data_IF_817747697246
#
_entry.id   IF_817747697246
#
_cell.length_a   1.000
_cell.length_b   1.000
_cell.length_c   1.000
_cell.angle_alpha   90.00
_cell.angle_beta   90.00
_cell.angle_gamma   90.00
#
_symmetry.space_group_name_H-M   'P 1'
#
loop_
_entity.id
_entity.type
_entity.pdbx_description
1 polymer ?
#
# COMPACT_ATOMS: atom_id res chain seq x y z
N UNK A 1 19.63 -6.76 -12.98
CA UNK A 1 19.45 -6.84 -11.19
C UNK A 1 20.03 -6.71 -10.16
N UNK A 2 21.50 -7.53 -10.22
CA UNK A 2 22.37 -7.08 -9.15
C UNK A 2 22.84 -5.48 -9.24
N UNK A 3 23.34 -4.78 -10.28
CA UNK A 3 23.63 -3.98 -10.61
C UNK A 3 22.67 -2.97 -9.69
N UNK A 4 21.39 -2.77 -9.77
CA UNK A 4 20.49 -2.55 -9.31
C UNK A 4 20.03 -2.24 -7.81
N UNK A 5 20.88 -3.68 -6.90
CA UNK A 5 20.75 -3.61 -5.66
C UNK A 5 22.28 -3.64 -5.18
N UNK A 6 22.96 -3.00 -5.59
CA UNK A 6 24.53 -2.99 -5.55
C UNK A 6 24.63 -1.03 -5.22
N UNK A 7 23.23 -0.47 -5.42
CA UNK A 7 23.12 0.79 -4.67
C UNK A 7 22.57 1.05 -3.57
N UNK A 8 23.16 1.58 -2.50
CA UNK A 8 22.43 1.54 -0.99
C UNK A 8 21.45 2.00 -0.80
N UNK A 9 20.93 2.68 -1.65
CA UNK A 9 19.49 3.70 -1.78
C UNK A 9 18.62 2.80 -1.92
N UNK A 10 18.70 2.13 -3.37
CA UNK A 10 17.81 1.28 -3.68
C UNK A 10 17.23 -0.10 -3.29
N UNK A 11 18.85 -0.28 -2.60
CA UNK A 11 18.88 -1.77 -1.16
C UNK A 11 17.89 -1.43 -0.11
N UNK A 12 17.56 -0.01 0.11
CA UNK A 12 17.13 0.24 1.42
C UNK A 12 15.60 0.31 0.99
N UNK A 13 15.50 1.26 -0.20
CA UNK A 13 14.08 1.11 -0.50
C UNK A 13 13.57 -0.05 -1.17
N UNK A 14 14.25 -1.38 -1.68
CA UNK A 14 13.50 -2.26 -1.74
C UNK A 14 13.53 -3.16 -0.59
N UNK A 15 14.06 -2.95 -0.20
CA UNK A 15 13.99 -3.76 1.51
C UNK A 15 12.65 -3.28 2.40
N UNK A 16 12.43 -2.14 2.99
CA UNK A 16 11.26 -1.16 2.98
C UNK A 16 10.56 -1.64 2.78
N UNK A 17 9.99 -1.37 1.22
CA UNK A 17 8.76 -1.53 0.39
C UNK A 17 8.57 -3.36 0.54
N UNK A 18 9.62 -4.38 0.32
CA UNK A 18 8.89 -5.82 0.62
C UNK A 18 8.34 -5.87 1.84
N UNK A 19 9.06 -5.18 3.29
CA UNK A 19 8.37 -5.27 4.34
C UNK A 19 6.69 -4.62 4.63
N UNK A 20 7.23 -3.34 4.17
CA UNK A 20 5.61 -2.88 4.11
C UNK A 20 4.78 -3.32 3.13
N UNK A 21 5.19 -3.96 2.06
CA UNK A 21 4.26 -4.94 1.12
C UNK A 21 3.74 -6.51 1.40
N UNK A 22 4.34 -6.98 2.63
CA UNK A 22 3.82 -8.24 3.36
C UNK A 22 3.38 -7.86 3.98
N UNK A 23 3.30 -6.62 5.06
CA UNK A 23 2.24 -6.17 6.33
C UNK A 23 0.90 -5.23 5.86
N UNK A 24 1.05 -5.05 4.76
CA UNK A 24 -0.18 -4.75 4.04
C UNK A 24 -1.12 -6.31 3.81
N UNK A 25 -0.48 -7.13 2.99
CA UNK A 25 -1.47 -8.26 2.38
C UNK A 25 -1.67 -8.76 4.17
N UNK A 26 -0.79 -9.39 5.50
CA UNK A 26 -1.22 -9.75 6.22
C UNK A 26 -2.45 -8.51 6.83
N UNK A 27 -2.44 -7.54 7.10
CA UNK A 27 -3.65 -6.97 7.40
C UNK A 27 -4.87 -7.16 6.73
N UNK A 28 -4.89 -6.95 5.10
CA UNK A 28 -5.86 -7.61 4.53
C UNK A 28 -6.64 -8.77 4.72
N UNK A 29 -5.35 -10.06 4.81
CA UNK A 29 -5.69 -11.48 5.29
C UNK A 29 -6.31 -10.98 6.60
N UNK A 30 -6.13 -10.38 7.78
CA UNK A 30 -6.67 -10.87 9.04
C UNK A 30 -7.95 -9.59 9.23
N UNK A 31 -8.10 -8.34 8.24
CA UNK A 31 -9.32 -7.98 8.08
C UNK A 31 -10.37 -8.71 7.70
N UNK A 32 -9.95 -9.82 6.70
CA UNK A 32 -10.69 -10.71 6.08
C UNK A 32 -11.63 -11.89 6.83
N UNK A 33 -10.31 -12.09 7.48
CA UNK A 33 -10.81 -13.15 8.60
C UNK A 33 -11.96 -12.90 9.98
N UNK A 34 -11.20 -11.11 10.27
CA UNK A 34 -12.11 -10.73 11.40
C UNK A 34 -13.33 -10.39 11.07
N UNK A 35 -13.72 -10.10 9.74
CA UNK A 35 -15.22 -9.56 9.48
C UNK A 35 -16.20 -10.84 9.56
N UNK A 36 -15.45 -11.75 9.06
CA UNK A 36 -16.14 -13.00 8.51
C UNK A 36 -16.18 -13.53 10.04
N UNK A 37 -15.59 -13.94 11.23
CA UNK A 37 -15.97 -14.29 12.33
C UNK A 37 -17.03 -13.33 13.15
N UNK A 38 -16.73 -11.76 12.72
CA UNK A 38 -18.02 -11.18 13.54
C UNK A 38 -19.41 -11.15 12.73
N UNK A 39 -19.06 -11.23 11.51
CA UNK A 39 -20.61 -10.85 10.68
C UNK A 39 -21.29 -12.51 10.37
N UNK A 40 -20.27 -13.73 10.02
CA UNK A 40 -20.49 -14.61 9.06
C UNK A 40 -21.18 -14.02 7.55
N UNK A 41 -20.11 -13.32 7.03
CA UNK A 41 -20.88 -13.12 5.84
C UNK A 41 -19.70 -12.59 4.82
N UNK A 42 -19.76 -13.60 3.62
CA UNK A 42 -18.68 -13.73 2.77
C UNK A 42 -18.90 -12.23 2.36
N UNK A 43 -20.01 -11.83 1.91
CA UNK A 43 -20.69 -10.31 1.33
C UNK A 43 -19.50 -9.39 2.26
N UNK A 44 -19.24 -9.31 3.73
CA UNK A 44 -18.26 -8.56 4.16
C UNK A 44 -16.95 -8.47 3.78
N UNK A 45 -16.25 -9.87 3.37
CA UNK A 45 -14.98 -10.41 3.38
C UNK A 45 -14.52 -9.85 1.70
N UNK A 46 -16.05 -10.09 0.84
CA UNK A 46 -15.40 -8.76 -0.23
C UNK A 46 -15.76 -7.85 -0.32
N UNK A 47 -16.62 -7.07 0.51
CA UNK A 47 -16.18 -5.29 0.61
C UNK A 47 -14.84 -5.07 0.93
N UNK A 48 -13.82 -5.71 1.97
CA UNK A 48 -12.78 -5.36 2.18
C UNK A 48 -11.64 -5.17 0.84
N UNK A 49 -11.84 -6.33 0.28
CA UNK A 49 -11.06 -6.62 -0.87
C UNK A 49 -11.39 -5.67 -1.92
N UNK A 50 -12.83 -5.20 -2.36
CA UNK A 50 -13.11 -4.22 -2.91
C UNK A 50 -12.52 -2.72 -2.83
N UNK A 51 -12.78 -2.32 -1.22
CA UNK A 51 -11.86 -1.29 -0.71
C UNK A 51 -10.77 -1.21 -1.14
N UNK A 52 -10.23 -2.50 -1.05
CA UNK A 52 -8.89 -1.76 -1.36
C UNK A 52 -8.52 -1.71 -2.71
N UNK A 53 -8.78 -2.60 -3.66
CA UNK A 53 -9.14 -2.30 -4.68
C UNK A 53 -9.27 -1.30 -5.74
N UNK A 54 -10.58 -0.54 -5.53
CA UNK A 54 -11.59 0.15 -6.09
C UNK A 54 -10.51 1.91 -5.97
N UNK A 55 -10.07 2.10 -4.88
CA UNK A 55 -9.21 3.33 -4.85
C UNK A 55 -8.22 3.47 -5.86
N UNK A 56 -7.20 2.11 -5.36
CA UNK A 56 -6.14 2.10 -6.54
C UNK A 56 -6.35 2.65 -7.81
N UNK A 57 -7.71 1.32 -8.70
CA UNK A 57 -8.16 1.50 -9.67
C UNK A 57 -8.39 2.62 -10.33
N UNK A 58 -8.94 3.66 -9.70
CA UNK A 58 -9.48 5.16 -10.14
C UNK A 58 -8.48 5.78 -9.33
N UNK A 59 -7.32 6.19 -8.88
CA UNK A 59 -6.40 6.61 -8.48
C UNK A 59 -4.86 6.15 -9.60
N UNK A 60 -4.80 5.86 -9.90
CA UNK A 60 -3.65 4.99 -10.59
C UNK A 60 -3.33 6.13 -11.92
N UNK A 61 -4.36 6.11 -12.86
CA UNK A 61 -4.18 6.77 -13.64
C UNK A 61 -4.09 8.78 -13.26
N UNK A 62 -5.04 9.18 -12.30
CA UNK A 62 -4.51 10.45 -12.32
C UNK A 62 -3.05 10.52 -11.13
N UNK A 63 -2.61 9.47 -10.23
CA UNK A 63 -1.27 9.44 -9.70
C UNK A 63 -0.53 9.48 -10.64
N UNK A 64 -0.45 8.91 -11.37
CA UNK A 64 0.40 8.57 -12.80
C UNK A 64 0.74 9.72 -13.27
N UNK A 65 0.07 10.50 -13.88
CA UNK A 65 0.02 11.86 -14.57
C UNK A 65 0.22 12.82 -13.74
N UNK A 66 0.09 12.49 -12.48
CA UNK A 66 0.66 13.65 -11.43
C UNK A 66 2.06 13.46 -11.49
N UNK A 67 2.64 12.02 -11.15
CA UNK A 67 4.38 11.55 -10.99
C UNK A 67 4.79 12.11 -12.38
N UNK A 68 4.48 12.00 -13.58
CA UNK A 68 5.12 12.29 -14.76
C UNK A 68 5.56 14.20 -14.51
N UNK A 69 4.87 14.97 -13.58
CA UNK A 69 5.02 16.10 -13.68
C UNK A 69 5.61 16.76 -12.31
N UNK A 70 6.08 15.63 -11.33
CA UNK A 70 6.57 15.96 -10.35
C UNK A 70 8.06 15.76 -9.95
N UNK A 71 8.83 15.92 -9.27
CA UNK A 71 10.19 15.01 -8.58
C UNK A 71 9.82 13.94 -7.92
N UNK A 72 9.64 13.05 -8.36
CA UNK A 72 9.30 11.31 -8.37
C UNK A 72 9.84 10.93 -6.89
N UNK A 73 11.05 11.79 -6.64
CA UNK A 73 11.15 11.31 -5.36
C UNK A 73 10.21 12.11 -3.85
N UNK A 74 9.97 13.71 -4.39
CA UNK A 74 9.55 13.86 -3.39
C UNK A 74 8.25 13.42 -3.22
N UNK A 75 7.26 13.23 -4.03
CA UNK A 75 6.01 12.40 -4.31
C UNK A 75 6.22 10.92 -3.13
N UNK A 76 7.05 10.32 -3.89
CA UNK A 76 7.21 8.69 -2.91
C UNK A 76 7.37 8.99 -1.18
N UNK A 77 8.16 10.29 -0.87
CA UNK A 77 8.21 10.69 0.64
C UNK A 77 6.76 11.42 0.97
N UNK A 78 6.12 11.98 0.47
CA UNK A 78 4.98 12.39 0.79
C UNK A 78 4.10 11.46 0.90
N UNK A 79 3.85 10.35 -0.28
CA UNK A 79 2.70 9.36 -0.03
C UNK A 79 2.94 8.48 1.01
N UNK A 80 4.38 8.13 1.47
CA UNK A 80 4.83 6.99 2.60
C UNK A 80 4.91 8.16 4.14
N UNK A 81 4.86 9.40 4.17
CA UNK A 81 4.32 10.43 5.30
C UNK A 81 2.88 9.52 5.41
N UNK A 82 2.48 10.09 4.33
CA UNK A 82 0.71 10.15 4.42
C UNK A 82 0.27 9.09 5.02
N UNK A 83 0.80 8.17 4.32
CA UNK A 83 0.51 6.38 4.62
C UNK A 83 0.97 6.32 5.89
N UNK A 84 1.92 6.74 6.53
CA UNK A 84 2.35 6.36 8.08
C UNK A 84 1.64 7.16 8.93
N UNK A 85 1.14 8.56 8.83
CA UNK A 85 0.25 9.05 9.47
C UNK A 85 -1.25 8.56 9.64
N UNK A 86 -1.74 8.24 8.46
CA UNK A 86 -2.79 7.45 8.18
C UNK A 86 -3.13 6.05 8.97
N UNK A 87 -2.22 5.23 8.95
CA UNK A 87 -1.82 3.95 9.84
C UNK A 87 -1.65 4.28 11.67
N UNK A 88 -0.76 5.36 11.76
CA UNK A 88 -0.97 5.54 13.22
C UNK A 88 -2.31 6.35 13.87
N UNK A 89 -2.90 7.09 13.08
CA UNK A 89 -4.74 7.47 13.59
C UNK A 89 -5.55 6.08 13.32
N UNK A 90 -5.19 4.92 12.21
CA UNK A 90 -5.94 3.82 13.07
C UNK A 90 -6.07 3.23 13.43
N UNK A 91 -4.84 2.55 14.24
CA UNK A 91 -3.89 1.81 14.57
C UNK A 91 -4.39 2.02 16.32
#
# INVERSE_FOLDING_TARGET
MRSVLAQPDYRRLWAVRTVSQWGDTFSVVALAILIYQLTGSALGVVGVVVAEIVPVLLLAPVAGALVDRLPRIRVMVSADLVRAGLATVLA
#
